data_IF_201905689871
#
_entry.id   IF_201905689871
#
_cell.length_a   1.000
_cell.length_b   1.000
_cell.length_c   1.000
_cell.angle_alpha   90.00
_cell.angle_beta   90.00
_cell.angle_gamma   90.00
#
_symmetry.space_group_name_H-M   'P 1'
#
loop_
_entity.id
_entity.type
_entity.pdbx_description
1 polymer ?
#
# COMPACT_ATOMS: atom_id res chain seq x y z
N UNK A 1 -6.59 19.28 -9.47
CA UNK A 1 -7.05 18.34 -8.33
C UNK A 1 -8.07 17.19 -8.97
N UNK A 2 -7.33 15.44 -8.67
CA UNK A 2 -8.08 14.95 -9.29
C UNK A 2 -8.74 13.92 -7.96
N UNK A 3 -10.17 14.47 -7.97
CA UNK A 3 -11.25 13.75 -7.48
C UNK A 3 -11.59 12.44 -7.57
N UNK A 4 -11.43 12.00 -8.42
CA UNK A 4 -12.02 10.33 -8.41
C UNK A 4 -10.36 9.66 -9.44
N UNK A 5 -9.87 8.22 -8.01
CA UNK A 5 -8.85 7.59 -8.50
C UNK A 5 -9.45 6.42 -9.20
N UNK A 6 -10.84 6.11 -8.90
CA UNK A 6 -11.59 4.96 -9.63
C UNK A 6 -11.45 4.17 -9.04
N UNK A 7 -11.01 4.32 -7.96
CA UNK A 7 -11.77 3.06 -6.32
C UNK A 7 -12.50 4.09 -5.22
N UNK A 8 -13.19 3.64 -4.55
CA UNK A 8 -14.55 3.73 -4.28
C UNK A 8 -13.48 4.23 -2.44
N UNK A 9 -12.59 5.42 -2.56
CA UNK A 9 -11.75 5.77 -1.28
C UNK A 9 -12.24 6.99 -1.25
N UNK A 10 -12.61 7.22 0.73
CA UNK A 10 -12.56 8.55 1.29
C UNK A 10 -11.42 9.24 0.77
N UNK A 11 -11.36 10.52 0.54
CA UNK A 11 -10.16 11.49 0.05
C UNK A 11 -9.40 12.08 1.26
N UNK A 12 -8.71 12.20 1.41
CA UNK A 12 -7.59 12.67 2.65
C UNK A 12 -7.60 14.03 2.72
N UNK A 13 -7.84 14.32 4.45
CA UNK A 13 -8.18 16.02 4.35
C UNK A 13 -6.57 16.72 4.50
N UNK A 14 -5.50 15.94 4.31
CA UNK A 14 -4.56 16.77 4.05
C UNK A 14 -4.53 17.00 2.92
N UNK A 15 -3.68 18.56 2.50
CA UNK A 15 -2.88 19.07 1.63
C UNK A 15 -1.16 18.98 1.29
N UNK A 16 -1.27 17.97 0.02
CA UNK A 16 0.19 17.75 -0.49
C UNK A 16 0.36 18.30 -1.71
N UNK A 17 1.63 18.87 -1.75
CA UNK A 17 2.38 19.22 -2.92
C UNK A 17 3.18 18.17 -3.95
N UNK A 18 2.83 17.03 -3.19
CA UNK A 18 4.19 15.71 -4.27
C UNK A 18 3.03 15.84 -5.41
N UNK A 19 4.25 15.74 -6.50
CA UNK A 19 3.97 15.14 -7.82
C UNK A 19 3.45 13.39 -8.12
N UNK A 20 4.02 12.40 -6.92
CA UNK A 20 3.49 11.42 -7.05
C UNK A 20 2.76 11.00 -6.24
N UNK A 21 1.84 12.01 -5.96
CA UNK A 21 0.48 11.44 -5.02
C UNK A 21 -0.69 11.06 -5.87
N UNK A 22 -1.50 10.39 -5.64
CA UNK A 22 -2.33 9.59 -6.25
C UNK A 22 -3.87 11.11 -6.60
N UNK A 23 -4.24 11.85 -5.31
CA UNK A 23 -4.69 12.52 -5.26
C UNK A 23 -5.01 13.86 -5.64
N UNK A 24 -3.30 14.66 -5.64
CA UNK A 24 -2.92 15.90 -5.94
C UNK A 24 -1.80 16.08 -7.05
N UNK A 25 -1.27 15.21 -7.06
CA UNK A 25 -0.58 14.35 -8.03
C UNK A 25 -0.80 14.34 -9.92
N UNK A 26 0.02 13.95 -10.54
CA UNK A 26 0.02 13.50 -12.07
C UNK A 26 -0.15 11.31 -12.06
N UNK A 27 0.12 10.88 -11.04
CA UNK A 27 0.11 9.85 -11.72
C UNK A 27 -1.32 9.13 -11.52
N UNK A 28 -1.95 8.40 -12.27
CA UNK A 28 -2.95 7.26 -11.98
C UNK A 28 -2.63 6.08 -11.51
N UNK A 29 -3.58 5.65 -10.62
CA UNK A 29 -3.22 4.25 -10.35
C UNK A 29 -4.29 3.24 -11.23
N UNK A 30 -3.47 2.35 -11.03
CA UNK A 30 -3.84 1.70 -12.41
C UNK A 30 -3.31 -0.12 -11.62
N UNK A 31 -3.99 -1.18 -12.10
CA UNK A 31 -3.50 -2.17 -12.12
C UNK A 31 -4.28 -3.17 -10.76
N UNK A 32 -3.17 -3.78 -10.26
CA UNK A 32 -3.82 -4.93 -8.68
C UNK A 32 -3.95 -4.11 -7.75
N UNK A 33 -4.73 -3.84 -7.24
CA UNK A 33 -4.79 -3.58 -5.22
C UNK A 33 -4.50 -4.61 -4.24
N UNK A 34 -3.31 -4.33 -3.56
CA UNK A 34 -2.66 -5.09 -2.64
C UNK A 34 -3.61 -4.74 -1.49
N UNK A 35 -3.45 -5.86 -0.14
CA UNK A 35 -3.71 -5.85 0.90
C UNK A 35 -2.56 -6.04 1.86
N UNK A 36 -2.49 -5.47 2.95
CA UNK A 36 -1.28 -5.52 3.52
C UNK A 36 -1.23 -4.76 4.69
N UNK A 37 -0.39 -5.56 6.04
CA UNK A 37 0.37 -5.13 6.39
C UNK A 37 1.57 -4.02 6.84
N UNK A 38 1.79 -2.92 7.53
CA UNK A 38 2.71 -1.90 7.63
C UNK A 38 3.96 -2.52 8.18
N UNK A 39 5.05 -3.01 7.86
CA UNK A 39 6.13 -4.06 9.20
C UNK A 39 7.30 -2.41 9.31
N UNK A 40 7.42 -1.64 8.39
CA UNK A 40 8.26 -0.17 8.74
C UNK A 40 7.77 0.71 7.94
N UNK A 41 7.94 2.00 8.57
CA UNK A 41 7.69 3.59 8.36
C UNK A 41 8.93 4.23 8.42
N UNK A 42 10.07 3.53 8.28
CA UNK A 42 11.04 4.13 8.45
C UNK A 42 11.74 5.18 7.82
N UNK A 43 11.50 4.99 6.29
CA UNK A 43 11.75 5.76 5.19
C UNK A 43 11.14 6.99 4.97
N UNK A 44 11.43 7.81 4.67
CA UNK A 44 10.70 8.77 4.16
C UNK A 44 9.93 8.80 2.79
N UNK A 45 9.05 9.43 3.13
CA UNK A 45 8.09 9.22 1.99
C UNK A 45 7.63 8.03 1.66
N UNK A 46 8.26 6.59 1.94
CA UNK A 46 7.96 4.92 1.71
C UNK A 46 7.93 4.44 2.79
N UNK A 47 7.10 3.22 2.80
CA UNK A 47 6.56 2.42 3.73
C UNK A 47 6.90 1.68 3.18
N UNK A 48 7.05 -0.24 3.96
CA UNK A 48 7.57 -1.33 3.51
C UNK A 48 6.51 -1.74 4.02
N UNK A 49 5.50 -2.77 3.28
CA UNK A 49 4.31 -3.54 3.16
C UNK A 49 4.42 -4.80 3.56
N UNK A 50 4.03 -5.58 4.22
CA UNK A 50 4.47 -7.10 4.06
C UNK A 50 2.62 -7.86 3.77
N UNK A 51 2.31 -8.75 2.93
CA UNK A 51 1.62 -9.66 3.01
C UNK A 51 2.09 -10.79 3.26
N UNK A 52 1.44 -11.51 4.13
CA UNK A 52 1.51 -13.42 4.56
C UNK A 52 0.33 -14.07 3.62
N UNK A 53 0.60 -15.19 2.93
CA UNK A 53 0.22 -16.04 2.24
C UNK A 53 0.51 -17.34 2.80
N UNK A 54 -0.28 -18.57 2.44
CA UNK A 54 -0.01 -19.80 2.45
C UNK A 54 0.47 -20.40 1.33
N UNK A 55 1.22 -21.10 1.09
CA UNK A 55 1.45 -21.79 -0.16
C UNK A 55 1.54 -23.27 0.02
N UNK A 56 0.53 -23.89 -1.15
CA UNK A 56 0.95 -25.21 -0.89
C UNK A 56 2.08 -25.84 -1.36
N UNK A 57 2.44 -26.98 -0.62
CA UNK A 57 3.84 -27.84 -0.82
C UNK A 57 3.36 -29.36 -1.03
N UNK A 58 2.79 -29.46 -2.65
CA UNK A 58 2.14 -30.74 -3.32
C UNK A 58 2.38 -32.28 -2.80
N UNK A 59 4.09 -31.96 -2.82
CA UNK A 59 4.60 -33.53 -2.24
C UNK A 59 4.05 -33.94 -0.34
N UNK A 60 3.96 -32.84 0.18
CA UNK A 60 3.51 -33.30 1.15
C UNK A 60 2.06 -32.66 1.68
N UNK A 61 1.42 -31.97 0.95
CA UNK A 61 -0.35 -31.84 0.91
C UNK A 61 -0.36 -30.86 2.17
N UNK A 62 1.26 -29.86 2.51
CA UNK A 62 0.96 -29.06 3.70
C UNK A 62 1.15 -27.91 3.02
N UNK A 63 0.69 -26.44 3.93
CA UNK A 63 1.05 -25.56 3.35
C UNK A 63 1.84 -24.79 4.43
N UNK A 64 3.01 -24.29 4.07
CA UNK A 64 3.98 -23.43 4.44
C UNK A 64 3.18 -21.72 4.43
N UNK A 65 3.79 -21.13 5.52
CA UNK A 65 3.61 -19.64 5.87
C UNK A 65 4.72 -18.93 5.03
N UNK A 66 4.05 -17.86 4.02
CA UNK A 66 5.08 -17.06 2.92
C UNK A 66 4.69 -15.72 3.55
N UNK A 67 5.79 -14.34 3.95
CA UNK A 67 5.87 -13.37 3.29
C UNK A 67 6.11 -12.74 2.30
N UNK A 68 5.35 -11.56 1.91
CA UNK A 68 5.77 -11.05 0.08
C UNK A 68 5.75 -9.07 0.67
N UNK A 69 7.44 -8.85 0.63
CA UNK A 69 7.66 -7.56 1.08
C UNK A 69 6.99 -7.21 -0.25
N UNK A 70 6.66 -5.48 -0.06
CA UNK A 70 6.29 -4.23 -0.67
C UNK A 70 6.65 -2.88 -0.57
N UNK A 71 7.35 -2.06 -1.30
CA UNK A 71 7.72 -0.96 -1.00
C UNK A 71 6.71 0.24 -1.97
N UNK A 72 6.00 0.99 -1.35
CA UNK A 72 5.04 1.56 -1.21
C UNK A 72 5.40 2.81 -1.08
N UNK A 73 4.69 4.34 -1.87
CA UNK A 73 5.26 5.18 -1.61
C UNK A 73 4.03 5.95 -0.90
N UNK A 74 4.08 7.00 0.09
CA UNK A 74 3.37 7.41 0.96
C UNK A 74 3.48 9.16 0.25
N UNK A 75 2.55 10.00 -0.07
CA UNK A 75 2.05 11.28 -0.04
C UNK A 75 2.23 11.53 1.31
N UNK A 76 2.32 12.98 1.49
CA UNK A 76 2.42 13.39 3.00
C UNK A 76 0.95 13.89 3.08
N UNK A 77 0.33 13.57 2.47
CA UNK A 77 -1.06 13.58 2.89
C UNK A 77 -1.86 12.34 3.78
N UNK A 78 -1.62 11.67 3.86
CA UNK A 78 -1.83 10.33 4.50
C UNK A 78 -0.39 10.21 5.84
N UNK A 79 -1.17 10.07 7.21
CA UNK A 79 -0.23 9.11 8.07
C UNK A 79 -0.43 8.01 8.27
N UNK A 80 0.52 7.46 8.17
CA UNK A 80 0.21 5.51 8.80
C UNK A 80 1.57 5.65 10.01
N UNK A 81 1.16 4.24 10.63
CA UNK A 81 1.87 4.00 11.68
C UNK A 81 2.01 2.53 11.22
N UNK A 82 2.97 1.99 12.08
CA UNK A 82 3.28 0.68 11.79
C UNK A 82 2.12 -0.31 12.91
N UNK A 83 1.77 -1.72 12.12
CA UNK A 83 0.48 -2.44 12.16
C UNK A 83 -0.28 -1.66 11.72
N UNK A 84 -0.53 -0.79 10.98
CA UNK A 84 -1.97 -0.17 10.08
C UNK A 84 -2.34 -1.57 8.62
N UNK A 85 -3.42 -1.57 9.09
CA UNK A 85 -3.69 -2.34 7.47
C UNK A 85 -3.91 -1.42 6.62
N UNK A 86 -3.24 -1.55 5.39
CA UNK A 86 -3.54 -0.74 4.17
C UNK A 86 -3.91 -1.47 2.84
N UNK A 87 -4.30 -0.97 2.06
CA UNK A 87 -4.25 -0.94 0.29
C UNK A 87 -3.06 -0.20 -0.31
N UNK A 88 -2.76 -1.13 -1.20
CA UNK A 88 -1.64 -0.56 -2.11
C UNK A 88 -2.05 -0.38 -3.56
N UNK A 89 -2.18 0.16 -4.51
CA UNK A 89 -2.45 0.18 -5.77
C UNK A 89 -1.90 1.31 -6.39
#
# INVERSE_FOLDING_TARGET
MKTNIGIDVKSPEGVCTDKKCPFHGELPVRGQVIEGVIKSASMIKTVVVERTFLRNVPKYERRERRFSKYHAHIPDCIKVKRGDVVKIA
#
